data_IF_102254973660
#
_entry.id   IF_102254973660
#
_cell.length_a   1.000
_cell.length_b   1.000
_cell.length_c   1.000
_cell.angle_alpha   90.00
_cell.angle_beta   90.00
_cell.angle_gamma   90.00
#
_symmetry.space_group_name_H-M   'P 1'
#
loop_
_entity.id
_entity.type
_entity.pdbx_description
1 polymer ?
#
# COMPACT_ATOMS: atom_id res chain seq x y z
N UNK A 1 27.65 31.34 -72.02
CA UNK A 1 27.65 33.21 -72.89
C UNK A 1 26.62 33.52 -71.39
N UNK A 2 26.76 34.71 -71.05
CA UNK A 2 26.12 35.65 -70.55
C UNK A 2 24.66 35.60 -70.01
N UNK A 3 24.65 36.22 -68.94
CA UNK A 3 23.24 36.56 -67.90
C UNK A 3 22.10 37.35 -69.06
N UNK A 4 20.84 37.05 -68.24
CA UNK A 4 20.14 37.95 -68.18
C UNK A 4 19.39 37.81 -66.51
N UNK A 5 19.09 38.48 -65.88
CA UNK A 5 17.70 39.04 -64.92
C UNK A 5 16.41 39.25 -65.67
N UNK A 6 15.16 39.07 -64.69
CA UNK A 6 14.68 39.74 -63.49
C UNK A 6 13.77 39.18 -63.04
N UNK A 7 13.34 39.03 -61.88
CA UNK A 7 12.15 39.03 -61.19
C UNK A 7 10.97 38.78 -61.24
N UNK A 8 10.33 38.11 -60.34
CA UNK A 8 9.27 38.98 -59.36
C UNK A 8 8.81 37.59 -58.66
N UNK A 9 9.18 36.96 -56.87
CA UNK A 9 8.21 36.99 -55.99
C UNK A 9 7.90 35.74 -56.17
N UNK A 10 8.31 34.63 -55.58
CA UNK A 10 7.86 33.38 -54.40
C UNK A 10 6.81 33.76 -53.28
N UNK A 11 6.51 33.29 -52.47
CA UNK A 11 6.13 31.76 -52.16
C UNK A 11 5.00 31.20 -51.79
N UNK A 12 4.73 29.80 -52.53
CA UNK A 12 3.98 28.84 -52.23
C UNK A 12 5.55 28.18 -50.83
N UNK A 13 4.75 27.73 -49.91
CA UNK A 13 5.47 26.48 -48.81
C UNK A 13 5.06 25.61 -48.72
N UNK A 14 5.21 24.26 -49.30
CA UNK A 14 5.36 23.00 -48.98
C UNK A 14 6.21 22.84 -47.90
N UNK A 15 5.90 21.65 -47.09
CA UNK A 15 6.83 19.96 -46.42
C UNK A 15 8.45 20.89 -46.26
N UNK A 16 8.58 20.97 -44.86
CA UNK A 16 9.65 19.93 -44.17
C UNK A 16 9.17 19.69 -42.54
N UNK A 17 9.43 18.16 -42.62
CA UNK A 17 9.49 17.83 -41.41
C UNK A 17 10.32 18.23 -40.41
N UNK A 18 9.88 18.51 -38.92
CA UNK A 18 11.24 18.84 -38.23
C UNK A 18 10.44 17.88 -36.73
N UNK A 19 10.93 17.13 -36.10
CA UNK A 19 10.96 16.62 -34.75
C UNK A 19 11.81 16.86 -33.51
N UNK A 20 11.46 17.78 -33.05
CA UNK A 20 11.88 18.60 -31.86
C UNK A 20 11.50 18.08 -31.09
N UNK A 21 12.47 17.54 -30.42
CA UNK A 21 12.70 17.30 -28.76
C UNK A 21 12.80 18.47 -27.80
N UNK A 22 11.62 18.95 -26.82
CA UNK A 22 12.17 20.17 -26.64
C UNK A 22 12.20 19.64 -24.97
N UNK A 23 13.15 19.37 -24.32
CA UNK A 23 13.76 19.61 -23.03
C UNK A 23 13.21 21.45 -22.96
N UNK A 24 12.28 20.93 -21.41
CA UNK A 24 12.57 22.16 -20.57
C UNK A 24 11.83 21.81 -19.24
N UNK A 25 13.11 21.90 -18.43
CA UNK A 25 12.63 22.33 -17.26
C UNK A 25 12.05 23.18 -16.87
N UNK A 26 11.34 23.74 -16.03
CA UNK A 26 10.22 24.88 -15.40
C UNK A 26 9.02 24.90 -16.06
N UNK A 27 8.04 23.95 -15.65
CA UNK A 27 6.66 23.76 -15.82
C UNK A 27 6.06 22.94 -15.01
N UNK A 28 6.79 23.16 -13.58
CA UNK A 28 5.57 22.16 -12.83
C UNK A 28 5.61 23.24 -10.78
N UNK A 29 5.00 24.05 -11.12
CA UNK A 29 4.65 24.70 -9.93
C UNK A 29 3.52 25.48 -9.87
N UNK A 30 2.37 24.34 -9.61
CA UNK A 30 1.32 24.79 -9.02
C UNK A 30 1.40 24.85 -7.59
N UNK A 31 0.60 26.14 -7.01
CA UNK A 31 0.60 26.82 -5.53
C UNK A 31 -0.29 25.36 -5.63
N UNK A 32 -0.02 24.95 -4.21
CA UNK A 32 -0.57 24.58 -2.86
C UNK A 32 -0.51 25.47 -2.18
N UNK A 33 -1.52 26.42 -1.84
CA UNK A 33 -1.91 27.15 -0.69
C UNK A 33 -2.08 26.01 0.59
N UNK A 34 -1.28 25.67 1.19
CA UNK A 34 -0.67 24.93 2.46
C UNK A 34 -1.48 25.67 3.55
N UNK A 35 -2.23 25.83 4.00
CA UNK A 35 -2.96 26.03 5.37
C UNK A 35 -1.81 25.25 6.19
N UNK A 36 -1.00 26.53 6.55
CA UNK A 36 -0.23 26.64 8.06
C UNK A 36 -1.31 26.42 9.15
N UNK A 37 -1.33 25.12 9.56
CA UNK A 37 -2.06 24.27 10.52
C UNK A 37 -0.69 24.60 11.32
N UNK A 38 -0.80 25.35 12.78
CA UNK A 38 -0.04 25.69 13.87
C UNK A 38 0.16 24.47 14.98
N UNK A 39 1.06 23.69 14.54
CA UNK A 39 1.49 22.70 15.48
C UNK A 39 1.44 22.58 16.97
N UNK A 40 1.41 23.64 17.59
CA UNK A 40 1.12 23.98 18.93
C UNK A 40 0.08 23.95 19.56
N UNK A 41 -1.45 23.52 18.67
CA UNK A 41 -2.68 23.39 19.09
C UNK A 41 -3.36 22.14 18.72
N UNK A 42 -2.86 21.48 18.56
CA UNK A 42 -3.49 19.97 17.75
C UNK A 42 -2.83 18.80 18.53
N UNK A 43 -2.58 18.48 19.73
CA UNK A 43 -2.96 17.01 20.78
C UNK A 43 -4.69 17.14 20.51
N UNK A 44 -5.26 16.37 19.34
CA UNK A 44 -6.10 16.51 18.64
C UNK A 44 -5.72 14.73 19.55
N UNK A 45 -6.07 14.02 20.41
CA UNK A 45 -6.49 13.00 20.77
C UNK A 45 -6.48 12.30 19.41
N UNK A 46 -5.70 11.42 18.31
CA UNK A 46 -5.67 10.85 17.25
C UNK A 46 -6.96 9.49 17.15
N UNK A 47 -7.52 9.45 18.45
CA UNK A 47 -8.82 8.62 18.21
C UNK A 47 -10.41 9.51 18.00
N UNK A 48 -9.49 10.82 17.70
CA UNK A 48 -11.21 11.63 17.98
C UNK A 48 -12.21 11.45 19.21
N UNK A 49 -13.34 10.84 18.48
CA UNK A 49 -14.03 10.52 19.90
C UNK A 49 -14.36 8.85 19.42
N UNK A 50 -13.64 8.10 20.98
CA UNK A 50 -13.45 6.82 21.11
C UNK A 50 -15.17 6.42 20.98
N UNK A 51 -15.21 5.03 20.53
CA UNK A 51 -16.64 4.50 20.38
C UNK A 51 -17.14 4.37 21.76
N UNK A 52 -18.58 4.15 21.71
CA UNK A 52 -19.24 4.43 23.24
C UNK A 52 -18.88 3.09 24.13
N UNK A 53 -18.83 1.88 23.23
CA UNK A 53 -18.12 0.58 23.96
C UNK A 53 -17.13 0.11 23.09
N UNK A 54 -15.93 0.27 23.88
CA UNK A 54 -14.69 -0.40 23.88
C UNK A 54 -14.29 -1.90 24.75
N UNK A 55 -14.62 -3.61 24.26
CA UNK A 55 -14.65 -4.29 24.71
C UNK A 55 -13.33 -4.63 25.79
N UNK A 56 -12.97 -5.28 26.91
CA UNK A 56 -12.26 -5.79 27.81
C UNK A 56 -11.79 -6.73 27.15
N UNK A 57 -10.25 -6.40 26.91
CA UNK A 57 -9.35 -7.00 26.80
C UNK A 57 -9.32 -8.62 27.76
N UNK A 58 -9.17 -10.18 27.04
CA UNK A 58 -9.27 -11.07 27.78
C UNK A 58 -7.93 -11.15 28.07
N UNK A 59 -7.07 -12.50 28.90
CA UNK A 59 -6.16 -12.52 29.84
C UNK A 59 -5.07 -12.85 28.72
N UNK A 60 -5.41 -13.64 27.50
CA UNK A 60 -4.64 -13.80 26.19
C UNK A 60 -4.14 -12.60 25.66
N UNK A 61 -4.83 -11.34 25.69
CA UNK A 61 -4.61 -10.48 25.19
C UNK A 61 -3.36 -9.73 25.52
N UNK A 62 -2.70 -9.06 24.31
CA UNK A 62 -1.47 -8.78 25.23
C UNK A 62 -1.36 -7.66 25.42
N UNK A 63 -0.23 -6.97 26.86
CA UNK A 63 -0.25 -5.85 27.34
C UNK A 63 0.28 -5.05 26.98
N UNK A 64 0.93 -5.14 25.87
CA UNK A 64 1.91 -4.36 25.18
C UNK A 64 2.28 -4.76 23.99
N UNK A 65 3.06 -4.06 23.01
CA UNK A 65 3.12 -4.30 21.63
C UNK A 65 4.35 -3.48 21.39
N UNK A 66 5.21 -4.68 20.47
CA UNK A 66 6.58 -3.80 19.86
C UNK A 66 5.80 -2.93 18.44
N UNK A 67 6.35 -1.79 18.56
CA UNK A 67 5.52 -0.96 17.25
C UNK A 67 6.37 -1.02 16.37
N UNK A 68 7.35 -2.25 15.71
CA UNK A 68 7.80 -2.34 14.27
C UNK A 68 7.07 -4.02 14.42
N UNK A 69 6.84 -4.84 14.97
CA UNK A 69 5.57 -5.64 14.37
C UNK A 69 4.12 -5.01 14.53
N UNK A 70 3.30 -4.29 15.32
CA UNK A 70 2.81 -3.94 15.11
C UNK A 70 2.70 -2.39 14.83
N UNK A 71 2.35 -1.76 13.88
CA UNK A 71 3.11 0.01 13.77
C UNK A 71 1.83 0.71 14.42
N UNK A 72 1.99 1.79 14.27
CA UNK A 72 1.36 3.42 14.81
C UNK A 72 -0.07 3.49 15.90
N UNK A 73 -0.46 4.30 15.71
CA UNK A 73 -1.18 4.48 17.21
C UNK A 73 -2.30 3.59 17.23
N UNK A 74 -2.71 3.23 18.42
CA UNK A 74 -3.90 2.28 18.29
C UNK A 74 -5.44 2.42 17.81
N UNK A 75 -5.54 3.78 17.42
CA UNK A 75 -6.54 4.37 16.75
C UNK A 75 -6.21 4.97 15.45
N UNK A 76 -5.10 4.40 14.62
CA UNK A 76 -4.61 3.99 13.37
C UNK A 76 -5.69 3.48 12.81
N UNK A 77 -5.77 3.61 11.09
CA UNK A 77 -6.93 2.72 10.54
C UNK A 77 -5.96 1.40 10.51
N UNK A 78 -5.05 1.39 10.71
CA UNK A 78 -4.38 -0.38 10.45
C UNK A 78 -4.60 -0.34 11.97
N UNK A 79 -4.94 -0.73 13.02
CA UNK A 79 -5.26 -1.35 14.47
C UNK A 79 -6.50 -1.01 15.09
N UNK A 80 -7.42 0.18 14.42
CA UNK A 80 -9.14 -0.07 14.68
C UNK A 80 -10.20 -1.27 14.70
N UNK A 81 -10.28 -1.54 15.20
CA UNK A 81 -11.54 -3.08 15.02
C UNK A 81 -12.30 -2.24 14.49
N UNK A 82 -13.31 -3.02 13.13
CA UNK A 82 -14.66 -3.12 12.87
C UNK A 82 -15.38 -2.38 14.16
N UNK A 83 -16.44 -1.62 14.27
CA UNK A 83 -17.64 -1.88 14.95
C UNK A 83 -19.23 -1.65 14.54
N UNK A 84 -19.79 -2.26 15.54
CA UNK A 84 -20.86 -2.87 15.54
C UNK A 84 -22.21 -2.17 14.66
N UNK A 85 -21.73 -0.66 13.95
CA UNK A 85 -22.58 0.09 13.57
C UNK A 85 -22.06 0.48 11.93
N UNK A 86 -20.97 -0.61 11.59
CA UNK A 86 -20.65 -1.09 10.40
C UNK A 86 -21.94 -0.95 9.08
N UNK A 87 -21.47 0.02 8.29
CA UNK A 87 -22.35 -0.03 6.94
C UNK A 87 -21.73 -0.74 6.14
N UNK A 88 -22.37 -2.11 5.55
CA UNK A 88 -21.86 -3.01 4.38
C UNK A 88 -22.56 -3.03 3.67
N UNK A 89 -21.85 -2.91 1.95
CA UNK A 89 -22.47 -2.62 0.95
C UNK A 89 -21.45 -3.88 0.33
N UNK A 90 -22.31 -4.71 -0.92
CA UNK A 90 -21.10 -5.86 -0.88
C UNK A 90 -19.88 -5.50 -2.12
N UNK A 91 -19.30 -5.96 -2.21
CA UNK A 91 -17.91 -5.21 -2.96
C UNK A 91 -18.10 -6.55 -4.67
N UNK A 92 -18.82 -7.57 -4.47
CA UNK A 92 -19.11 -8.61 -5.41
C UNK A 92 -17.99 -8.28 -6.35
N UNK A 93 -16.99 -9.03 -5.63
CA UNK A 93 -15.64 -9.48 -6.10
C UNK A 93 -16.08 -10.77 -6.56
N UNK A 94 -15.61 -11.53 -7.76
CA UNK A 94 -15.72 -12.65 -8.08
C UNK A 94 -14.47 -13.49 -7.99
N UNK A 95 -14.41 -14.96 -7.80
CA UNK A 95 -12.95 -15.46 -7.96
C UNK A 95 -11.97 -14.74 -8.72
N UNK A 96 -11.36 -14.37 -8.70
CA UNK A 96 -9.57 -14.36 -9.73
C UNK A 96 -9.36 -15.41 -10.43
N UNK A 97 -8.88 -15.64 -11.29
CA UNK A 97 -7.62 -16.32 -12.03
C UNK A 97 -6.41 -16.67 -11.03
N UNK A 98 -5.69 -15.88 -10.02
CA UNK A 98 -4.58 -16.07 -9.38
C UNK A 98 -4.78 -14.85 -8.12
N UNK A 99 -4.07 -16.14 -6.93
CA UNK A 99 -3.77 -15.27 -5.66
C UNK A 99 -2.39 -15.02 -5.59
N UNK A 100 -2.29 -13.46 -5.37
CA UNK A 100 -0.82 -13.26 -5.29
C UNK A 100 -0.51 -13.08 -3.95
N UNK A 101 0.95 -12.27 -3.90
CA UNK A 101 1.69 -11.76 -3.04
C UNK A 101 1.87 -10.42 -3.40
N UNK A 102 2.12 -8.72 -2.48
CA UNK A 102 2.84 -8.18 -2.76
C UNK A 102 3.90 -7.87 -2.00
N UNK A 103 5.04 -7.84 -2.22
CA UNK A 103 5.99 -8.19 -1.28
C UNK A 103 6.86 -6.81 -0.62
N UNK A 104 6.69 -6.11 -0.15
CA UNK A 104 6.86 -5.66 0.99
C UNK A 104 8.78 -5.51 1.55
N UNK A 105 9.36 -4.65 1.92
CA UNK A 105 10.41 -4.31 2.56
C UNK A 105 10.74 -4.08 3.55
N UNK A 106 10.74 -4.67 4.60
CA UNK A 106 11.11 -3.61 6.17
C UNK A 106 12.68 -4.06 6.84
N UNK A 107 13.02 -2.69 7.06
CA UNK A 107 14.44 -3.15 7.98
C UNK A 107 15.06 -1.91 9.02
N UNK A 108 15.21 -2.46 10.00
CA UNK A 108 15.73 -1.61 10.98
C UNK A 108 17.00 -0.98 10.34
N UNK A 109 17.24 0.38 10.33
CA UNK A 109 19.12 0.36 10.20
C UNK A 109 19.73 1.34 11.33
N UNK A 110 20.91 1.20 11.18
CA UNK A 110 21.89 1.35 12.22
C UNK A 110 22.99 2.61 11.96
N UNK A 111 23.19 2.99 12.74
CA UNK A 111 24.06 4.32 12.67
C UNK A 111 25.24 3.66 12.00
N UNK A 112 25.47 2.32 12.20
CA UNK A 112 27.29 2.16 11.92
C UNK A 112 27.33 1.60 10.38
N UNK A 113 25.59 1.50 9.92
CA UNK A 113 25.85 0.93 8.18
C UNK A 113 26.30 1.82 7.59
N UNK A 114 26.61 2.09 6.53
CA UNK A 114 27.36 3.20 5.34
C UNK A 114 26.06 3.93 5.13
N UNK A 115 26.45 5.21 5.18
CA UNK A 115 25.29 6.10 4.68
C UNK A 115 25.07 6.24 2.96
N UNK A 116 24.32 5.68 2.40
CA UNK A 116 23.65 5.89 0.78
C UNK A 116 22.97 6.80 0.44
N UNK A 117 23.16 7.72 -0.50
CA UNK A 117 22.50 8.28 -0.85
C UNK A 117 21.02 7.81 -1.71
N UNK A 118 20.19 7.81 -1.29
CA UNK A 118 18.72 7.46 -2.21
C UNK A 118 18.64 8.02 -3.87
N UNK A 119 18.82 7.02 -4.57
CA UNK A 119 18.46 7.71 -5.82
C UNK A 119 17.12 7.06 -6.41
N UNK A 120 16.18 8.42 -7.22
CA UNK A 120 15.35 8.13 -7.54
C UNK A 120 15.35 6.89 -9.07
N UNK A 121 14.69 5.64 -8.98
CA UNK A 121 14.98 4.54 -10.33
C UNK A 121 14.62 5.51 -11.20
N UNK A 122 15.41 4.69 -12.02
CA UNK A 122 15.38 4.96 -13.72
C UNK A 122 14.39 4.65 -14.69
N UNK A 123 13.21 4.09 -13.38
CA UNK A 123 11.71 3.69 -14.01
C UNK A 123 11.21 2.81 -12.71
N UNK A 124 9.83 2.36 -13.02
CA UNK A 124 8.86 1.95 -11.87
C UNK A 124 8.80 0.79 -12.28
N UNK A 125 9.32 -0.18 -13.99
CA UNK A 125 9.32 -1.44 -13.89
C UNK A 125 10.85 -1.49 -14.15
N UNK A 126 11.39 -2.27 -15.47
CA UNK A 126 12.83 -3.13 -15.33
C UNK A 126 13.47 -1.90 -15.45
N UNK A 127 14.59 -1.22 -15.47
CA UNK A 127 15.98 -0.84 -14.77
C UNK A 127 15.86 0.58 -14.00
N UNK A 128 15.23 -0.19 -12.92
CA UNK A 128 15.13 1.13 -11.79
C UNK A 128 16.49 1.17 -11.03
N UNK A 129 17.31 0.37 -11.13
CA UNK A 129 18.77 0.60 -10.69
C UNK A 129 19.80 1.32 -11.64
N UNK A 130 19.07 2.36 -12.69
CA UNK A 130 19.45 3.24 -13.57
C UNK A 130 19.67 4.65 -13.58
N UNK A 131 18.49 4.87 -12.36
CA UNK A 131 18.63 6.05 -12.35
C UNK A 131 19.51 6.99 -11.61
N UNK A 132 19.97 8.21 -11.58
CA UNK A 132 20.74 9.26 -11.17
C UNK A 132 20.45 10.44 -10.37
N UNK A 133 19.13 10.68 -9.96
CA UNK A 133 18.59 11.60 -9.28
C UNK A 133 18.60 11.55 -8.28
N UNK A 134 19.23 12.43 -7.40
CA UNK A 134 18.76 11.61 -5.48
C UNK A 134 17.33 11.87 -5.56
N UNK A 135 16.48 10.78 -4.81
CA UNK A 135 15.55 11.08 -4.72
C UNK A 135 14.98 11.94 -2.69
N UNK A 136 14.78 13.17 -3.50
CA UNK A 136 13.89 14.30 -1.99
C UNK A 136 15.33 14.21 -1.10
N UNK A 137 16.92 14.39 -1.51
CA UNK A 137 17.91 14.70 -1.05
C UNK A 137 18.28 13.35 0.15
N UNK A 138 17.67 12.88 0.04
CA UNK A 138 17.50 10.79 1.67
C UNK A 138 18.65 10.90 1.35
N UNK A 139 19.36 10.26 2.35
CA UNK A 139 20.55 9.19 2.68
C UNK A 139 19.93 8.30 3.64
N UNK A 140 20.09 6.97 3.65
CA UNK A 140 19.56 6.20 4.24
C UNK A 140 21.27 5.04 5.02
N UNK A 141 21.41 5.07 6.23
CA UNK A 141 22.47 4.08 6.49
C UNK A 141 22.07 2.67 5.96
N UNK A 142 22.82 2.31 5.01
CA UNK A 142 21.92 0.68 4.85
C UNK A 142 23.26 -0.30 4.52
N UNK A 143 23.11 -1.50 5.04
CA UNK A 143 24.21 -2.47 4.87
C UNK A 143 24.48 -3.18 3.89
N UNK A 144 25.51 -2.73 3.23
CA UNK A 144 26.25 -3.33 2.11
C UNK A 144 25.59 -4.42 1.74
N UNK A 145 25.50 -5.63 1.98
CA UNK A 145 24.56 -6.74 1.69
C UNK A 145 22.91 -6.62 1.68
N UNK A 146 22.46 -5.71 1.72
CA UNK A 146 21.18 -5.73 1.46
C UNK A 146 21.34 -5.52 -0.15
N UNK A 147 20.82 -6.14 -0.81
CA UNK A 147 20.30 -6.75 -2.28
C UNK A 147 18.80 -6.38 -2.08
N UNK A 148 18.02 -5.71 -3.42
CA UNK A 148 16.59 -6.19 -3.67
C UNK A 148 17.04 -5.53 -5.33
N UNK A 149 16.30 -6.76 -5.78
CA UNK A 149 16.68 -7.45 -7.45
C UNK A 149 15.60 -6.05 -8.35
N UNK A 150 16.06 -5.86 -9.61
CA UNK A 150 15.17 -4.91 -10.36
C UNK A 150 14.28 -5.89 -11.22
N UNK A 151 13.29 -4.57 -11.36
CA UNK A 151 12.09 -6.24 -11.83
C UNK A 151 12.46 -6.19 -13.38
N UNK A 152 12.00 -6.86 -13.68
CA UNK A 152 12.13 -7.93 -14.99
C UNK A 152 11.15 -8.00 -16.26
N UNK A 153 11.51 -8.27 -17.38
CA UNK A 153 11.28 -8.11 -18.37
C UNK A 153 10.89 -9.49 -18.74
N UNK A 154 11.76 -10.10 -18.29
CA UNK A 154 11.16 -11.79 -18.76
C UNK A 154 12.45 -12.93 -17.92
N UNK A 155 11.80 -13.67 -16.55
CA UNK A 155 9.66 -13.75 -16.34
C UNK A 155 9.49 -12.48 -16.20
N UNK A 156 8.39 -11.74 -16.38
CA UNK A 156 7.84 -10.41 -16.31
C UNK A 156 7.24 -10.68 -14.79
N UNK A 157 8.37 -9.51 -13.91
CA UNK A 157 8.13 -9.30 -12.39
C UNK A 157 8.22 -7.58 -12.46
N UNK A 158 7.00 -7.14 -12.06
CA UNK A 158 7.27 -5.53 -11.85
C UNK A 158 6.43 -5.56 -10.21
N UNK A 159 7.00 -5.95 -9.16
CA UNK A 159 6.22 -6.26 -8.23
C UNK A 159 6.44 -4.73 -7.79
N UNK A 160 5.46 -4.06 -6.80
CA UNK A 160 5.85 -2.46 -6.05
C UNK A 160 6.57 -2.53 -5.55
N UNK A 161 7.29 -3.82 -4.42
CA UNK A 161 8.47 -3.22 -3.34
C UNK A 161 8.56 -2.13 -2.51
N UNK A 162 7.22 -2.18 -2.38
CA UNK A 162 7.08 -0.89 -0.88
C UNK A 162 7.94 -1.38 0.27
N UNK A 163 8.52 -0.16 0.74
CA UNK A 163 9.82 -0.71 1.77
C UNK A 163 9.34 0.74 3.36
N UNK A 164 9.44 -0.07 3.60
CA UNK A 164 10.03 0.43 4.97
C UNK A 164 10.99 0.46 5.89
N UNK A 165 11.79 1.66 6.15
CA UNK A 165 13.11 2.04 6.97
C UNK A 165 13.21 2.15 8.65
N UNK A 166 12.97 1.52 9.72
CA UNK A 166 13.23 2.43 10.99
C UNK A 166 14.38 2.95 10.81
N UNK A 167 14.60 4.37 10.98
CA UNK A 167 15.76 5.27 10.97
C UNK A 167 16.86 4.69 12.67
N UNK A 168 17.54 4.81 12.59
CA UNK A 168 18.45 4.48 14.12
C UNK A 168 17.70 5.59 15.05
N UNK A 169 16.91 6.08 15.28
CA UNK A 169 16.41 7.00 16.34
C UNK A 169 15.23 5.99 17.13
N UNK A 170 15.11 4.97 16.40
CA UNK A 170 14.02 4.22 16.70
C UNK A 170 12.73 4.73 16.52
N UNK A 171 12.27 5.22 16.12
CA UNK A 171 11.29 6.14 15.83
C UNK A 171 10.58 6.77 14.65
N UNK A 172 11.46 7.33 13.72
CA UNK A 172 11.30 7.48 12.25
C UNK A 172 11.41 6.44 11.53
N UNK A 173 10.22 6.57 10.43
CA UNK A 173 10.36 5.57 9.19
C UNK A 173 10.68 6.53 8.18
N UNK A 174 11.24 6.54 7.27
CA UNK A 174 11.65 6.46 5.73
C UNK A 174 10.85 5.06 5.09
N UNK A 175 9.93 5.84 3.89
CA UNK A 175 9.43 4.86 2.99
C UNK A 175 9.57 4.84 1.65
N UNK A 176 9.95 4.30 0.59
CA UNK A 176 10.11 4.04 -0.85
C UNK A 176 9.16 3.07 -1.31
N UNK A 177 8.97 3.72 -2.55
CA UNK A 177 9.07 2.34 -3.95
C UNK A 177 9.31 3.24 -5.55
N UNK A 178 9.29 2.70 -6.26
CA UNK A 178 9.63 1.08 -5.81
C UNK A 178 10.74 0.54 -5.28
N UNK A 179 11.14 0.29 -4.24
CA UNK A 179 13.24 -0.20 -4.06
C UNK A 179 13.59 -0.95 -4.76
N UNK A 180 14.76 -0.41 -5.28
CA UNK A 180 15.82 -1.59 -5.37
C UNK A 180 17.03 -1.45 -5.15
N UNK A 181 18.15 -2.53 -5.69
CA UNK A 181 19.50 -2.24 -5.61
C UNK A 181 19.91 -3.56 -5.63
N UNK A 182 20.75 -3.18 -6.60
CA UNK A 182 20.80 -4.52 -7.43
C UNK A 182 22.25 -5.04 -7.53
N UNK A 183 22.96 -4.51 -6.55
CA UNK A 183 24.41 -4.99 -6.55
C UNK A 183 24.78 -4.43 -4.92
N UNK A 184 25.36 -5.82 -4.16
CA UNK A 184 25.94 -5.54 -2.88
C UNK A 184 27.16 -4.45 -2.79
N UNK A 185 27.02 -3.31 -1.87
CA UNK A 185 27.05 -2.29 -1.61
C UNK A 185 27.02 -0.85 -2.70
N UNK A 186 25.96 -1.38 -3.41
CA UNK A 186 25.61 -0.64 -5.22
C UNK A 186 24.69 0.95 -3.92
N UNK A 187 24.06 1.55 -5.19
CA UNK A 187 23.24 2.61 -5.26
C UNK A 187 22.14 1.98 -4.52
N UNK A 188 20.79 2.61 -3.78
CA UNK A 188 19.64 2.23 -3.19
C UNK A 188 18.93 3.17 -4.15
N UNK A 189 17.75 2.54 -5.21
CA UNK A 189 16.94 2.99 -5.77
C UNK A 189 15.33 2.96 -4.84
N UNK A 190 14.43 3.84 -5.24
CA UNK A 190 13.19 4.51 -4.47
C UNK A 190 12.60 6.19 -4.44
N UNK A 191 11.76 5.72 -4.78
CA UNK A 191 10.45 7.14 -4.80
C UNK A 191 10.33 7.56 -3.11
N UNK A 192 10.57 8.52 -3.00
CA UNK A 192 10.59 9.02 -1.23
C UNK A 192 9.13 9.50 -1.28
N UNK A 193 8.21 9.04 -0.45
CA UNK A 193 7.18 10.17 -0.46
C UNK A 193 7.40 11.96 -0.04
N UNK A 194 6.18 12.33 -0.56
CA UNK A 194 6.71 13.60 -0.58
C UNK A 194 6.48 14.20 0.74
N UNK A 195 5.69 13.55 2.21
CA UNK A 195 5.81 14.49 3.83
C UNK A 195 7.15 13.85 4.05
N UNK A 196 7.84 13.13 3.72
CA UNK A 196 9.14 12.75 4.39
C UNK A 196 9.03 11.42 5.62
N UNK A 197 9.63 11.28 6.57
CA UNK A 197 9.46 10.46 7.38
C UNK A 197 8.94 10.81 8.03
N UNK A 198 7.96 9.22 8.86
CA UNK A 198 6.91 9.04 9.70
C UNK A 198 7.33 8.59 10.81
N UNK A 199 6.25 8.99 11.71
CA UNK A 199 6.48 8.41 13.71
C UNK A 199 5.73 6.73 13.15
N UNK A 200 6.76 6.25 13.77
CA UNK A 200 6.22 4.81 13.81
C UNK A 200 5.23 4.57 14.97
N UNK A 201 5.04 5.18 15.97
CA UNK A 201 4.01 5.69 16.47
C UNK A 201 2.79 6.97 16.12
N UNK A 202 3.03 7.32 15.24
CA UNK A 202 1.45 8.22 14.76
C UNK A 202 0.43 7.29 13.84
N UNK A 203 -0.62 8.38 12.83
CA UNK A 203 -1.30 8.26 12.72
C UNK A 203 -1.21 6.60 11.74
N UNK A 204 0.10 6.49 10.88
CA UNK A 204 -0.08 5.82 9.80
C UNK A 204 -0.48 5.89 8.61
N UNK A 205 -1.32 6.50 8.19
CA UNK A 205 -1.91 6.39 6.96
C UNK A 205 -1.19 6.91 5.88
N UNK A 206 0.05 7.72 5.90
CA UNK A 206 0.78 8.28 4.74
C UNK A 206 2.15 7.44 4.61
N UNK A 207 2.05 7.24 3.45
CA UNK A 207 3.43 6.27 2.70
C UNK A 207 3.76 6.71 1.54
N UNK A 208 4.36 5.19 0.71
CA UNK A 208 4.80 4.77 -0.71
C UNK A 208 3.81 3.81 -1.51
N UNK A 209 2.70 3.37 -1.15
CA UNK A 209 1.88 2.62 -1.55
C UNK A 209 1.09 3.46 -3.01
N UNK A 210 1.82 4.42 -3.77
CA UNK A 210 1.90 5.14 -4.52
C UNK A 210 0.45 5.04 -5.99
N UNK A 211 0.12 3.87 -5.73
CA UNK A 211 -1.83 4.27 -5.93
C UNK A 211 -2.57 4.77 -5.19
N UNK A 212 -2.20 4.52 -4.00
CA UNK A 212 -3.15 5.06 -2.97
C UNK A 212 -2.81 6.06 -2.08
N UNK A 213 -1.67 6.46 -1.89
CA UNK A 213 -0.67 6.88 -0.63
C UNK A 213 -0.39 6.23 0.61
N UNK A 214 -1.14 5.61 0.54
CA UNK A 214 -1.27 4.21 1.76
C UNK A 214 0.55 3.59 2.92
N UNK A 215 0.30 3.71 4.06
CA UNK A 215 1.35 3.42 4.60
C UNK A 215 2.56 2.00 3.85
N UNK A 216 3.42 2.04 3.73
CA UNK A 216 4.38 1.04 3.21
C UNK A 216 4.02 -0.35 4.23
N UNK A 217 4.50 0.00 5.46
CA UNK A 217 4.13 -0.86 6.44
C UNK A 217 2.98 -1.17 7.21
N UNK A 218 2.04 -0.31 7.61
CA UNK A 218 1.12 -0.17 7.97
C UNK A 218 0.12 -1.10 6.96
N UNK A 219 -0.54 -2.22 7.93
CA UNK A 219 -1.24 -3.24 7.48
C UNK A 219 -0.52 -4.47 6.72
N UNK A 220 0.99 -4.72 6.48
CA UNK A 220 1.12 -5.60 5.80
C UNK A 220 1.37 -7.11 6.80
N UNK A 221 1.17 -8.22 6.18
CA UNK A 221 0.99 -9.45 6.92
C UNK A 221 2.59 -9.67 7.25
N UNK A 222 2.93 -9.89 8.63
CA UNK A 222 4.68 -10.23 9.55
C UNK A 222 4.26 -11.25 9.15
N UNK A 223 6.10 -11.69 9.00
CA UNK A 223 6.20 -13.25 10.02
C UNK A 223 5.44 -13.67 10.97
N UNK A 224 5.74 -14.72 11.36
CA UNK A 224 4.76 -15.94 11.92
C UNK A 224 3.40 -15.50 12.11
N UNK A 225 2.83 -14.39 11.49
CA UNK A 225 1.12 -14.18 11.29
C UNK A 225 0.28 -14.72 10.70
N UNK A 226 0.57 -15.78 9.73
CA UNK A 226 0.38 -17.27 8.84
C UNK A 226 0.51 -18.41 9.38
N UNK A 227 1.63 -18.21 9.93
CA UNK A 227 2.30 -19.52 10.36
C UNK A 227 2.19 -20.12 12.07
N UNK A 228 2.26 -18.66 12.77
CA UNK A 228 2.00 -19.23 14.41
C UNK A 228 0.37 -19.35 15.08
N UNK A 229 0.31 -19.38 16.54
CA UNK A 229 -0.95 -19.32 17.02
C UNK A 229 -1.87 -18.19 17.23
N UNK A 230 -1.34 -17.14 17.54
CA UNK A 230 -1.33 -15.88 17.41
C UNK A 230 -2.04 -15.42 16.32
N UNK A 231 -3.60 -14.95 16.77
CA UNK A 231 -4.27 -13.91 15.35
C UNK A 231 -3.81 -12.66 14.99
N UNK A 232 -3.85 -12.39 13.82
CA UNK A 232 -3.62 -11.03 13.27
C UNK A 232 -4.38 -10.26 14.08
N UNK A 233 -3.64 -9.32 14.71
CA UNK A 233 -4.37 -7.87 15.51
C UNK A 233 -4.82 -6.36 15.03
N UNK A 234 -4.39 -6.50 13.37
CA UNK A 234 -4.59 -5.08 12.42
C UNK A 234 -5.34 -5.68 11.16
N UNK A 235 -5.93 -4.40 10.33
CA UNK A 235 -6.31 -4.48 9.48
C UNK A 235 -5.30 -4.81 7.95
N UNK A 236 -5.73 -5.66 7.15
CA UNK A 236 -4.89 -5.76 6.08
C UNK A 236 -4.55 -5.34 4.88
N UNK A 237 -3.50 -5.08 4.17
CA UNK A 237 -3.51 -4.64 2.95
C UNK A 237 -3.61 -5.29 2.11
N UNK A 238 -4.77 -5.37 0.51
CA UNK A 238 -5.26 -5.93 -0.10
C UNK A 238 -4.79 -5.29 -1.43
N UNK A 239 -4.63 -5.84 -2.62
CA UNK A 239 -4.53 -5.14 -4.15
C UNK A 239 -5.48 -6.06 -5.01
N UNK A 240 -6.47 -5.71 -5.60
CA UNK A 240 -7.32 -6.47 -6.75
C UNK A 240 -7.08 -5.65 -8.16
N UNK A 241 -7.71 -6.30 -8.86
CA UNK A 241 -7.82 -5.92 -10.40
C UNK A 241 -8.68 -4.36 -10.67
N UNK A 242 -8.11 -3.09 -10.69
CA UNK A 242 -8.16 -2.08 -10.98
C UNK A 242 -9.50 -1.58 -12.14
N UNK A 243 -9.34 -2.20 -13.13
CA UNK A 243 -10.01 -2.14 -13.96
C UNK A 243 -11.43 -3.14 -14.19
N UNK A 244 -11.40 -3.77 -13.33
CA UNK A 244 -12.73 -4.75 -13.29
C UNK A 244 -13.35 -4.27 -12.06
N UNK A 245 -12.68 -3.52 -11.32
CA UNK A 245 -13.71 -3.27 -9.54
C UNK A 245 -13.35 -2.20 -9.17
N UNK A 246 -12.45 -1.51 -9.40
CA UNK A 246 -12.30 0.30 -9.12
C UNK A 246 -12.81 1.20 -9.79
N UNK A 247 -13.47 1.93 -9.16
CA UNK A 247 -14.27 3.06 -10.30
C UNK A 247 -13.33 4.60 -10.26
N UNK A 248 -13.92 4.84 -11.25
CA UNK A 248 -13.29 6.18 -11.27
C UNK A 248 -14.40 6.65 -11.91
N UNK A 249 -14.67 8.28 -11.73
CA UNK A 249 -15.63 9.31 -12.64
C UNK A 249 -15.04 11.00 -11.57
N UNK A 250 -15.12 11.54 -12.55
CA UNK A 250 -14.76 13.49 -12.02
C UNK A 250 -15.29 13.64 -10.85
N UNK A 251 -16.42 13.02 -10.62
CA UNK A 251 -16.87 13.43 -9.02
C UNK A 251 -16.40 12.46 -7.47
N UNK A 252 -15.88 11.20 -8.12
CA UNK A 252 -15.19 9.82 -7.17
C UNK A 252 -13.56 9.96 -8.33
N UNK A 253 -12.75 10.30 -7.90
CA UNK A 253 -11.38 10.20 -8.89
C UNK A 253 -10.13 8.88 -8.28
N UNK A 254 -11.16 7.76 -7.90
CA UNK A 254 -10.01 6.36 -8.18
C UNK A 254 -9.86 6.18 -6.42
N UNK A 255 -10.14 7.27 -5.59
CA UNK A 255 -9.45 7.21 -4.00
C UNK A 255 -10.82 7.71 -3.05
N UNK A 256 -10.72 6.85 -1.89
CA UNK A 256 -11.33 7.35 -0.51
C UNK A 256 -10.60 7.40 0.26
N UNK A 257 -11.24 8.37 1.97
CA UNK A 257 -10.17 7.92 2.96
C UNK A 257 -10.03 6.70 3.32
N UNK A 258 -9.12 6.08 3.66
CA UNK A 258 -7.68 6.91 4.17
C UNK A 258 -6.72 7.21 2.64
N UNK A 259 -7.07 6.85 1.55
CA UNK A 259 -6.49 6.85 0.28
C UNK A 259 -6.51 8.35 0.32
N UNK A 260 -5.45 9.25 -0.38
CA UNK A 260 -5.33 10.64 -0.83
C UNK A 260 -5.03 11.10 -2.34
N UNK A 261 -4.90 9.78 -2.78
CA UNK A 261 -4.92 9.47 -4.57
C UNK A 261 -5.35 7.92 -4.66
N UNK A 262 -5.41 8.34 -6.31
CA UNK A 262 -5.27 7.25 -6.79
C UNK A 262 -4.17 6.90 -8.07
N UNK A 263 -3.78 5.80 -8.78
CA UNK A 263 -3.19 5.68 -9.82
C UNK A 263 -2.90 6.88 -10.25
N UNK A 264 -2.05 7.45 -11.08
CA UNK A 264 -2.25 8.25 -12.37
C UNK A 264 -3.25 7.83 -13.55
N UNK A 265 -2.84 6.39 -13.98
CA UNK A 265 -4.38 5.97 -15.03
C UNK A 265 -5.22 5.97 -14.50
N UNK A 266 -6.08 5.91 -13.36
CA UNK A 266 -7.09 5.62 -13.19
C UNK A 266 -7.72 6.17 -14.05
N UNK A 267 -8.43 7.19 -14.12
CA UNK A 267 -9.39 7.68 -15.24
C UNK A 267 -9.56 6.97 -16.62
N UNK A 268 -8.32 6.38 -16.98
CA UNK A 268 -8.51 5.59 -18.16
C UNK A 268 -8.13 4.01 -18.02
N UNK A 269 -7.75 3.15 -16.73
CA UNK A 269 -8.34 2.16 -16.54
C UNK A 269 -9.05 1.42 -15.57
N UNK A 270 -9.94 2.32 -14.53
CA UNK A 270 -10.26 1.75 -13.38
C UNK A 270 -11.94 2.11 -14.10
N UNK A 271 -12.79 0.73 -14.39
CA UNK A 271 -13.81 0.84 -15.07
C UNK A 271 -14.68 -0.38 -14.57
N UNK A 272 -14.38 -0.51 -13.06
CA UNK A 272 -15.69 -0.60 -11.92
C UNK A 272 -16.97 -0.07 -11.67
N UNK A 273 -18.07 -0.05 -11.36
CA UNK A 273 -19.18 -0.15 -11.84
C UNK A 273 -19.79 0.70 -10.24
N UNK A 274 -18.93 -0.13 -9.33
CA UNK A 274 -19.21 0.04 -7.76
C UNK A 274 -18.78 1.43 -7.39
N UNK A 275 -19.50 2.90 -7.43
CA UNK A 275 -18.85 3.91 -7.13
C UNK A 275 -17.86 4.13 -5.49
N UNK A 276 -18.41 3.07 -4.96
CA UNK A 276 -17.88 3.05 -3.46
C UNK A 276 -16.38 2.29 -3.39
N UNK A 277 -16.23 1.27 -4.23
CA UNK A 277 -15.32 0.63 -4.34
C UNK A 277 -13.89 1.15 -5.55
N UNK A 278 -13.27 1.79 -4.34
CA UNK A 278 -12.13 2.46 -4.91
C UNK A 278 -10.63 2.17 -3.75
N UNK A 279 -9.53 2.94 -4.63
CA UNK A 279 -8.91 3.09 -3.45
C UNK A 279 -8.81 3.29 -2.28
N UNK A 280 -7.89 3.22 -0.97
CA UNK A 280 -8.57 3.36 0.36
C UNK A 280 -9.79 2.57 0.57
N UNK A 281 -10.87 1.87 -0.22
CA UNK A 281 -11.94 1.56 0.70
C UNK A 281 -11.34 0.29 1.60
N UNK A 282 -11.93 0.76 2.93
CA UNK A 282 -12.27 -0.36 3.88
C UNK A 282 -13.30 -1.44 3.46
N UNK A 283 -12.89 -2.70 2.91
CA UNK A 283 -13.31 -4.27 3.33
C UNK A 283 -13.22 -4.75 4.63
N UNK A 284 -14.23 -5.69 4.66
CA UNK A 284 -14.47 -6.31 5.67
C UNK A 284 -15.51 -7.47 5.38
N UNK A 285 -15.67 -8.55 6.34
CA UNK A 285 -16.22 -9.67 6.44
C UNK A 285 -17.52 -9.07 7.17
N UNK A 286 -18.86 -9.17 7.02
CA UNK A 286 -19.94 -8.94 7.40
C UNK A 286 -19.84 -9.81 8.69
N UNK A 287 -20.47 -9.53 10.14
CA UNK A 287 -20.40 -10.73 11.61
C UNK A 287 -21.66 -11.50 11.26
N UNK A 288 -22.09 -11.61 10.11
CA UNK A 288 -23.50 -12.78 9.93
C UNK A 288 -22.42 -13.51 8.97
N UNK A 289 -21.93 -13.72 8.21
CA UNK A 289 -21.03 -14.11 7.84
C UNK A 289 -20.62 -15.43 8.66
N UNK A 290 -20.37 -16.34 8.85
CA UNK A 290 -20.03 -17.21 9.61
C UNK A 290 -18.46 -17.90 8.85
N UNK A 291 -17.86 -18.18 9.73
CA UNK A 291 -16.80 -18.81 8.86
C UNK A 291 -17.07 -20.34 8.52
N UNK A 292 -17.86 -21.17 9.00
CA UNK A 292 -18.23 -22.20 8.89
C UNK A 292 -18.97 -22.53 7.54
N UNK A 293 -19.71 -21.55 7.17
CA UNK A 293 -20.70 -21.57 5.76
C UNK A 293 -19.57 -21.13 4.69
N UNK A 294 -18.67 -21.47 4.58
CA UNK A 294 -17.42 -21.11 3.60
C UNK A 294 -16.94 -21.95 3.69
N UNK A 295 -16.70 -23.38 4.30
CA UNK A 295 -16.11 -24.06 4.67
C UNK A 295 -14.46 -24.32 4.43
N UNK A 296 -14.09 -23.44 5.31
CA UNK A 296 -12.34 -22.93 4.76
C UNK A 296 -11.91 -24.39 4.96
N UNK A 297 -10.28 -24.64 4.74
CA UNK A 297 -9.74 -25.85 4.56
C UNK A 297 -8.80 -25.84 5.32
N UNK A 298 -7.93 -24.40 4.83
CA UNK A 298 -6.66 -23.94 5.55
C UNK A 298 -6.48 -22.82 6.91
N UNK A 299 -5.82 -23.48 7.90
CA UNK A 299 -6.01 -23.18 8.50
C UNK A 299 -5.23 -21.47 8.77
N UNK A 300 -4.38 -20.72 7.63
CA UNK A 300 -3.78 -19.31 7.84
C UNK A 300 -5.12 -18.58 6.68
N UNK A 301 -6.15 -19.55 5.90
CA UNK A 301 -7.38 -19.01 5.38
C UNK A 301 -8.33 -18.18 6.57
N UNK A 302 -8.19 -19.48 7.56
CA UNK A 302 -8.96 -19.26 9.03
C UNK A 302 -8.57 -18.10 9.68
N UNK A 303 -7.63 -17.79 10.04
CA UNK A 303 -7.10 -16.82 10.85
C UNK A 303 -7.07 -15.40 9.92
N UNK A 304 -6.82 -15.12 8.49
CA UNK A 304 -6.77 -13.79 7.33
C UNK A 304 -8.54 -13.85 7.77
N UNK A 305 -9.71 -14.76 7.96
CA UNK A 305 -10.81 -14.65 7.74
C UNK A 305 -11.17 -14.22 8.89
N UNK A 306 -10.40 -14.30 10.06
CA UNK A 306 -10.71 -13.45 11.38
C UNK A 306 -10.35 -11.95 11.65
N UNK A 307 -9.31 -11.59 11.06
CA UNK A 307 -8.53 -10.57 10.74
C UNK A 307 -9.45 -9.75 9.95
N UNK A 308 -9.96 -10.13 9.24
CA UNK A 308 -11.16 -9.51 8.01
C UNK A 308 -12.35 -9.17 8.58
N UNK A 309 -12.57 -10.03 9.68
CA UNK A 309 -14.17 -9.86 9.99
C UNK A 309 -13.93 -8.42 11.50
N UNK A 310 -12.90 -9.00 12.13
CA UNK A 310 -12.31 -8.14 13.07
C UNK A 310 -11.69 -6.16 12.94
N UNK A 311 -10.76 -6.83 12.22
CA UNK A 311 -10.18 -5.52 11.29
C UNK A 311 -10.35 -4.38 10.03
N UNK A 312 -10.53 -5.76 9.01
CA UNK A 312 -11.09 -5.39 7.84
C UNK A 312 -9.78 -5.67 6.79
N UNK A 313 -10.17 -4.85 5.86
CA UNK A 313 -8.79 -4.79 4.82
C UNK A 313 -8.92 -3.50 4.07
N UNK A 314 -7.66 -2.63 3.42
CA UNK A 314 -7.64 -1.32 2.27
C UNK A 314 -7.00 -1.81 1.16
N UNK A 315 -7.70 -1.16 0.69
CA UNK A 315 -7.13 -2.03 -1.27
C UNK A 315 -6.08 -0.37 -1.19
N UNK A 316 -4.99 -0.77 -1.68
CA UNK A 316 -3.84 0.22 -1.45
C UNK A 316 -3.14 0.08 -2.88
N UNK A 317 -3.35 -0.63 -3.69
CA UNK A 317 -2.86 -0.64 -5.03
C UNK A 317 -3.43 -1.34 -5.99
N UNK A 318 -3.34 -1.33 -7.36
CA UNK A 318 -4.48 -1.87 -8.75
C UNK A 318 -3.17 -3.32 -8.87
N UNK A 319 -4.19 -4.48 -9.07
CA UNK A 319 -3.25 -5.80 -9.41
C UNK A 319 -2.86 -5.63 -10.81
N UNK A 320 -3.99 -4.92 -11.83
CA UNK A 320 -3.48 -4.52 -12.92
C UNK A 320 -4.15 -5.91 -13.92
N UNK A 321 -4.22 -7.24 -13.79
CA UNK A 321 -4.78 -8.26 -14.18
C UNK A 321 -5.67 -8.91 -13.30
N UNK A 322 -5.94 -10.28 -13.55
CA UNK A 322 -6.99 -11.17 -13.06
C UNK A 322 -6.48 -11.87 -11.80
N UNK A 323 -6.43 -10.70 -10.60
CA UNK A 323 -5.64 -11.63 -9.60
C UNK A 323 -6.19 -10.91 -8.08
N UNK A 324 -6.30 -11.10 -7.35
CA UNK A 324 -6.42 -10.52 -5.89
C UNK A 324 -4.69 -11.27 -5.13
N UNK A 325 -4.08 -10.08 -3.87
CA UNK A 325 -3.09 -9.66 -3.55
C UNK A 325 -3.72 -10.00 -2.21
N UNK A 326 -2.83 -10.19 -1.13
CA UNK A 326 -2.34 -9.78 0.00
C UNK A 326 -1.13 -8.91 0.40
N UNK A 327 -0.71 -7.75 0.67
CA UNK A 327 0.51 -7.21 1.13
C UNK A 327 1.39 -7.84 2.26
N UNK A 328 2.21 -8.43 2.11
CA UNK A 328 3.46 -8.82 3.64
C UNK A 328 4.52 -8.64 3.35
N UNK A 329 5.36 -9.08 4.25
CA UNK A 329 6.90 -8.67 4.95
C UNK A 329 7.59 -9.60 4.04
N UNK A 330 8.76 -9.27 3.66
CA UNK A 330 9.89 -10.35 2.78
C UNK A 330 10.12 -11.11 3.37
N UNK A 331 9.79 -12.49 2.96
CA UNK A 331 10.22 -13.42 4.28
C UNK A 331 8.74 -14.23 4.55
N UNK A 332 7.78 -14.01 4.80
CA UNK A 332 6.22 -14.67 4.73
C UNK A 332 6.09 -15.76 4.06
N UNK A 333 6.48 -15.36 2.47
CA UNK A 333 5.97 -16.47 1.62
C UNK A 333 6.62 -17.91 2.12
N UNK A 334 8.30 -17.54 2.16
CA UNK A 334 9.31 -18.86 2.58
C UNK A 334 8.83 -19.21 3.99
N UNK A 335 8.77 -18.63 4.91
CA UNK A 335 7.98 -18.83 5.86
C UNK A 335 7.35 -20.41 6.26
N UNK A 336 5.96 -19.22 5.37
CA UNK A 336 4.67 -20.08 4.87
C UNK A 336 4.93 -21.46 4.29
N UNK A 337 5.45 -21.68 3.01
CA UNK A 337 6.15 -22.42 2.53
C UNK A 337 6.59 -23.60 3.28
N UNK A 338 7.74 -22.94 3.97
CA UNK A 338 8.32 -24.00 5.04
C UNK A 338 7.59 -24.98 6.58
N UNK A 339 6.31 -23.95 6.47
CA UNK A 339 5.70 -24.58 7.71
C UNK A 339 4.39 -25.60 7.20
N UNK A 340 3.99 -25.43 6.02
CA UNK A 340 3.09 -25.70 5.28
C UNK A 340 3.07 -26.74 4.11
N UNK A 341 4.08 -26.80 3.54
CA UNK A 341 4.85 -27.74 2.58
C UNK A 341 4.09 -27.37 0.81
N UNK A 342 3.06 -26.07 1.23
CA UNK A 342 2.69 -25.24 -0.20
C UNK A 342 2.70 -24.17 -0.47
N UNK A 343 2.93 -23.46 -1.39
CA UNK A 343 3.06 -21.68 -1.72
C UNK A 343 2.03 -21.18 -1.65
N UNK A 344 2.20 -19.96 -0.90
CA UNK A 344 1.29 -18.75 -0.44
C UNK A 344 0.73 -18.10 -1.74
N UNK A 345 1.42 -18.69 -2.86
CA UNK A 345 0.35 -17.63 -4.49
C UNK A 345 -0.05 -18.60 -5.39
N UNK A 346 -0.36 -18.26 -5.86
CA UNK A 346 -0.91 -19.85 -6.76
C UNK A 346 -2.42 -19.70 -7.27
N UNK A 347 -2.98 -20.12 -8.18
CA UNK A 347 -4.09 -20.43 -9.24
C UNK A 347 -4.95 -22.04 -8.85
N UNK A 348 -4.41 -22.64 -7.85
CA UNK A 348 -4.55 -23.66 -7.20
C UNK A 348 -4.53 -24.03 -5.96
N UNK A 349 -5.17 -25.06 -5.75
CA UNK A 349 -5.28 -25.08 -3.90
C UNK A 349 -5.83 -24.91 -2.98
N UNK A 350 -5.82 -25.95 -2.05
CA UNK A 350 -6.81 -25.31 -0.81
C UNK A 350 -7.09 -24.08 -0.23
N UNK A 351 -5.70 -23.41 -0.38
CA UNK A 351 -5.42 -22.09 0.15
C UNK A 351 -6.01 -21.47 -0.94
N UNK A 352 -5.88 -21.17 -2.18
CA UNK A 352 -6.01 -20.25 -3.35
C UNK A 352 -7.29 -20.53 -3.15
N UNK A 353 -8.30 -22.07 -2.92
CA UNK A 353 -9.64 -21.91 -2.94
C UNK A 353 -10.27 -20.96 -1.88
N UNK A 354 -9.75 -20.97 -0.96
CA UNK A 354 -10.35 -20.78 0.41
C UNK A 354 -10.26 -19.10 0.19
N UNK A 355 -9.48 -18.18 -0.30
CA UNK A 355 -9.01 -16.96 -0.50
C UNK A 355 -9.69 -16.70 -1.70
N UNK A 356 -10.65 -17.50 -2.82
CA UNK A 356 -11.54 -16.82 -3.47
C UNK A 356 -12.51 -16.64 -2.76
N UNK A 357 -13.52 -17.82 -1.57
CA UNK A 357 -14.70 -17.75 -0.53
C UNK A 357 -14.36 -16.32 -0.42
N UNK A 358 -13.42 -16.00 0.59
CA UNK A 358 -12.73 -14.99 1.31
C UNK A 358 -13.46 -14.02 0.61
N UNK A 359 -12.82 -13.77 -0.61
CA UNK A 359 -12.74 -12.36 -1.18
C UNK A 359 -14.35 -12.30 -1.73
N UNK A 360 -14.82 -13.37 -2.11
CA UNK A 360 -16.16 -13.45 -2.69
C UNK A 360 -17.46 -12.90 -1.19
N UNK A 361 -17.00 -12.77 -0.25
CA UNK A 361 -18.10 -12.27 0.69
C UNK A 361 -17.49 -11.21 1.52
N UNK A 362 -16.28 -10.29 0.77
CA UNK A 362 -15.94 -9.16 1.05
C UNK A 362 -17.18 -8.54 0.68
N UNK A 363 -17.40 -7.28 2.02
CA UNK A 363 -18.24 -5.76 2.09
C UNK A 363 -17.37 -4.75 1.94
N UNK A 364 -17.73 -3.44 1.30
CA UNK A 364 -17.17 -2.16 1.63
C UNK A 364 -17.78 -1.75 3.10
N UNK A 365 -16.93 -1.27 4.18
CA UNK A 365 -17.33 -0.53 5.12
C UNK A 365 -17.61 1.02 5.03
N UNK A 366 -18.83 0.88 4.51
CA UNK A 366 -18.88 2.56 3.41
C UNK A 366 -19.41 4.00 4.09
N UNK A 367 -19.52 3.57 6.15
CA UNK A 367 -19.45 4.64 6.51
C UNK A 367 -18.33 4.65 7.62
N UNK A 368 -17.28 4.39 6.74
CA UNK A 368 -15.23 4.48 7.26
C UNK A 368 -15.29 5.67 6.56
N UNK A 369 -14.83 6.40 7.66
CA UNK A 369 -14.13 7.82 7.72
C UNK A 369 -13.37 8.11 8.46
N UNK A 370 -12.74 9.26 8.21
CA UNK A 370 -11.53 10.11 9.25
C UNK A 370 -11.81 10.29 10.57
N UNK A 371 -13.33 10.86 10.83
CA UNK A 371 -14.25 10.88 11.87
C UNK A 371 -14.68 9.16 12.61
N UNK A 372 -14.81 8.26 11.89
CA UNK A 372 -15.20 6.73 12.16
C UNK A 372 -15.01 6.05 11.62
N UNK A 373 -14.01 5.65 11.98
CA UNK A 373 -12.65 4.89 11.23
C UNK A 373 -13.24 3.52 12.26
N UNK A 374 -13.30 2.52 10.66
CA UNK A 374 -14.48 0.52 11.50
C UNK A 374 -15.65 0.64 11.02
N UNK A 375 -16.40 2.07 11.10
CA UNK A 375 -17.81 1.98 10.96
C UNK A 375 -18.09 2.59 12.54
N UNK A 376 -17.93 2.52 13.73
CA UNK A 376 -18.43 2.94 14.72
C UNK A 376 -19.43 2.53 15.81
N UNK A 377 -20.04 2.10 17.07
CA UNK A 377 -20.68 1.73 17.82
C UNK A 377 -19.32 0.94 18.43
N UNK A 378 -19.82 -0.53 19.31
CA UNK A 378 -19.39 -1.16 19.58
C UNK A 378 -18.25 -1.71 19.16
N UNK A 379 -16.91 -1.73 19.31
CA UNK A 379 -15.72 -2.12 18.57
C UNK A 379 -15.87 -3.88 18.63
N UNK A 380 -15.15 -4.45 17.85
CA UNK A 380 -15.40 -5.91 17.79
C UNK A 380 -14.48 -7.02 18.54
N UNK A 381 -13.26 -5.74 18.74
CA UNK A 381 -12.12 -6.26 19.40
C UNK A 381 -11.75 -5.31 20.52
N UNK A 382 -10.69 -5.63 21.78
CA UNK A 382 -10.04 -4.62 21.91
C UNK A 382 -9.25 -3.57 21.46
N UNK A 383 -8.93 -2.16 21.73
CA UNK A 383 -8.13 -1.20 20.98
C UNK A 383 -6.18 -2.17 20.88
N UNK A 384 -5.47 -2.18 20.16
CA UNK A 384 -4.65 -2.52 20.31
C UNK A 384 -3.59 -1.53 21.75
N UNK A 385 -3.04 -3.01 22.07
CA UNK A 385 -2.12 -2.75 23.28
C UNK A 385 -1.26 -1.44 23.49
N UNK A 386 -1.41 -0.92 24.24
CA UNK A 386 0.12 0.83 24.21
C UNK A 386 1.24 -0.27 23.81
N UNK A 387 2.27 0.48 23.40
CA UNK A 387 3.34 0.07 22.82
C UNK A 387 4.46 -0.08 24.36
N UNK A 388 5.46 -1.39 23.75
CA UNK A 388 6.24 -1.26 25.09
C UNK A 388 6.69 -0.42 25.37
N UNK A 389 7.63 -0.27 26.55
CA UNK A 389 8.62 1.12 27.49
C UNK A 389 9.94 1.00 26.70
#
# INVERSE_FOLDING_TARGET
>A
MQAIHFSSSFFYLGAVGLIIASSSTEAIAQQIEFAKVDGSKTKLSLCGKLPSEIPKPSDEFPKTRNPWQQPFHRCSIWNMPIGADASYVPANFEAANHFGIDREYFYRLKDSDPLQAVLSPGSFGPGRCTGKQISMNLSLPIPNNLIVPDATSYPYSTPNNAAAFLMPDGRTIEQLEPLARCSAGGDIYGWRNPWGGVDIKGDGIKGTHFGSGLSAIGGSIRRGELTDEEPIRHAIKVLVWGKKYLHYSKSMPGYRFPADRADRYAESEYKGTNSKLVQGSLLAIPPRIEMKSLQLKTFPAQKIFKALQNYGAYIVDDAYWDAHYLAVEQGVSEEFRSRYGYALEGNSGDFYNDMMKIFQVLHIVDNNRADNIGGGGKLRQPLAPPFED
#
